data_IF_357906349833
#
_entry.id   IF_357906349833
#
_cell.length_a   1.000
_cell.length_b   1.000
_cell.length_c   1.000
_cell.angle_alpha   90.00
_cell.angle_beta   90.00
_cell.angle_gamma   90.00
#
_symmetry.space_group_name_H-M   'P 1'
#
loop_
_entity.id
_entity.type
_entity.pdbx_description
1 polymer ?
#
# COMPACT_ATOMS: atom_id res chain seq x y z
N UNK A 1 11.93 1.71 38.33
CA UNK A 1 12.24 3.19 38.38
C UNK A 1 11.46 3.82 37.22
N UNK A 2 11.18 3.71 35.78
CA UNK A 2 10.08 4.01 35.23
C UNK A 2 8.93 4.18 35.27
N UNK A 3 8.38 2.78 34.77
CA UNK A 3 6.98 2.20 35.42
C UNK A 3 6.64 2.11 36.17
N UNK A 4 7.66 1.70 37.55
CA UNK A 4 7.13 2.45 38.95
C UNK A 4 6.20 3.69 39.34
N UNK A 5 7.29 4.54 38.69
CA UNK A 5 6.83 6.18 38.76
C UNK A 5 5.81 6.56 38.03
N UNK A 6 5.76 5.90 37.23
CA UNK A 6 4.59 5.91 36.77
C UNK A 6 3.21 5.22 37.38
N UNK A 7 3.15 4.56 37.40
CA UNK A 7 1.92 3.32 38.59
C UNK A 7 1.58 4.31 39.83
N UNK A 8 2.68 5.03 40.23
CA UNK A 8 2.67 5.70 41.48
C UNK A 8 1.94 7.13 41.04
N UNK A 9 1.86 7.78 40.44
CA UNK A 9 1.66 8.76 40.12
C UNK A 9 0.34 9.18 40.41
N UNK A 10 -0.15 10.15 40.74
CA UNK A 10 -1.47 10.75 41.17
C UNK A 10 -2.18 11.57 39.71
N UNK A 11 -2.22 10.70 38.97
CA UNK A 11 -2.32 11.29 37.67
C UNK A 11 -3.72 10.44 36.95
N UNK A 12 -4.34 11.29 36.20
CA UNK A 12 -5.57 10.76 35.75
C UNK A 12 -5.93 9.43 35.17
N UNK A 13 -6.25 8.42 34.85
CA UNK A 13 -6.42 6.86 34.45
C UNK A 13 -6.13 7.29 33.10
N UNK A 14 -6.46 8.15 32.17
CA UNK A 14 -6.20 8.45 30.68
C UNK A 14 -4.69 8.41 30.72
N UNK A 15 -3.95 9.40 30.76
CA UNK A 15 -2.81 9.75 31.24
C UNK A 15 -1.90 9.30 31.84
N UNK A 16 -2.31 8.34 32.45
CA UNK A 16 -1.20 7.05 33.14
C UNK A 16 -0.77 6.04 32.20
N UNK A 17 -2.26 5.89 30.95
CA UNK A 17 -2.63 4.66 30.33
C UNK A 17 -1.48 5.38 28.94
N UNK A 18 -1.42 6.59 28.78
CA UNK A 18 -0.63 7.15 27.86
C UNK A 18 1.12 6.75 28.16
N UNK A 19 0.92 7.33 29.70
CA UNK A 19 2.90 7.19 30.08
C UNK A 19 2.71 6.14 30.12
N UNK A 20 2.11 5.12 30.00
CA UNK A 20 2.62 3.45 30.64
C UNK A 20 2.97 3.00 29.04
N UNK A 21 2.28 3.69 27.89
CA UNK A 21 2.61 3.20 26.41
C UNK A 21 3.64 3.16 26.15
N UNK A 22 4.18 5.03 26.27
CA UNK A 22 5.08 5.76 25.99
C UNK A 22 6.38 5.36 26.33
N UNK A 23 6.28 4.36 27.78
CA UNK A 23 7.28 3.79 28.50
C UNK A 23 8.32 2.57 28.06
N UNK A 24 6.87 1.54 27.70
CA UNK A 24 6.52 0.55 26.98
C UNK A 24 7.28 0.49 25.73
N UNK A 25 7.03 2.04 24.79
CA UNK A 25 7.21 1.98 23.44
C UNK A 25 9.14 1.91 23.36
N UNK A 26 9.53 3.04 24.43
CA UNK A 26 11.16 2.98 24.64
C UNK A 26 11.74 1.94 25.23
N UNK A 27 11.07 0.83 26.37
CA UNK A 27 11.91 0.34 26.52
C UNK A 27 12.21 -0.97 25.56
N UNK A 28 11.15 -1.01 24.37
CA UNK A 28 10.88 -1.94 23.20
C UNK A 28 11.87 -1.38 21.94
N UNK A 29 12.79 -0.26 21.92
CA UNK A 29 13.76 0.16 21.24
C UNK A 29 15.08 -0.22 21.92
N UNK A 30 15.16 -0.55 23.14
CA UNK A 30 16.35 -0.45 24.42
C UNK A 30 16.67 -2.01 23.84
N UNK A 31 15.70 -3.30 23.98
CA UNK A 31 16.08 -4.64 24.29
C UNK A 31 16.11 -5.03 22.76
N UNK A 32 17.12 -5.75 22.92
CA UNK A 32 18.31 -6.06 21.20
C UNK A 32 17.91 -7.39 21.42
N UNK A 33 17.30 -8.52 22.51
CA UNK A 33 17.31 -9.67 22.35
C UNK A 33 15.67 -10.23 22.49
N UNK A 34 14.99 -11.01 22.33
CA UNK A 34 13.71 -12.04 22.49
C UNK A 34 13.75 -12.00 23.81
N UNK A 35 14.89 -12.63 24.51
CA UNK A 35 14.59 -13.43 26.03
C UNK A 35 14.57 -12.41 26.93
N UNK A 36 15.27 -11.41 26.73
CA UNK A 36 14.82 -9.74 27.68
C UNK A 36 13.40 -9.48 27.11
N UNK A 37 13.23 -9.13 26.02
CA UNK A 37 11.77 -8.98 25.83
C UNK A 37 10.46 -9.60 26.60
N UNK A 38 10.50 -10.51 26.84
CA UNK A 38 9.85 -11.04 27.42
C UNK A 38 9.90 -10.99 29.12
N UNK A 39 11.07 -11.19 29.65
CA UNK A 39 11.75 -10.80 30.81
C UNK A 39 11.08 -9.45 31.24
N UNK A 40 11.53 -8.59 30.37
CA UNK A 40 10.66 -7.07 30.72
C UNK A 40 8.96 -7.00 30.41
N UNK A 41 8.14 -7.78 29.82
CA UNK A 41 7.36 -7.97 29.65
C UNK A 41 6.79 -8.42 30.92
N UNK A 42 6.81 -9.25 31.40
CA UNK A 42 6.68 -10.18 32.55
C UNK A 42 7.09 -8.88 33.72
N UNK A 43 7.75 -8.23 33.87
CA UNK A 43 7.96 -7.42 34.76
C UNK A 43 7.02 -6.20 34.83
N UNK A 44 6.80 -6.13 33.85
CA UNK A 44 5.78 -5.14 33.38
C UNK A 44 4.13 -5.62 33.72
N UNK A 45 3.83 -6.69 33.54
CA UNK A 45 2.50 -7.26 33.56
C UNK A 45 2.92 -7.45 35.47
N UNK A 46 3.55 -8.05 35.83
CA UNK A 46 3.80 -8.44 37.19
C UNK A 46 3.36 -6.51 38.18
N UNK A 47 4.09 -5.52 37.62
CA UNK A 47 4.14 -4.40 38.69
C UNK A 47 2.68 -3.89 37.83
N UNK A 48 1.99 -3.73 36.81
CA UNK A 48 0.85 -3.46 36.99
C UNK A 48 -0.41 -4.80 37.58
N UNK A 49 -0.21 -6.18 37.78
CA UNK A 49 -1.04 -6.71 38.69
C UNK A 49 -1.15 -5.87 39.96
N UNK A 50 0.65 -5.63 40.53
CA UNK A 50 0.74 -5.20 42.25
C UNK A 50 -0.25 -3.96 42.47
N UNK A 51 0.34 -2.91 41.33
CA UNK A 51 -0.75 -1.69 41.77
C UNK A 51 -2.41 -1.75 41.31
N UNK A 52 -3.09 -2.54 40.64
CA UNK A 52 -4.43 -2.90 40.71
C UNK A 52 -4.86 -3.70 42.10
N UNK A 53 -3.93 -4.59 42.84
CA UNK A 53 -4.04 -4.97 44.16
C UNK A 53 -4.24 -4.30 45.10
N UNK A 54 -3.37 -3.29 45.05
CA UNK A 54 -3.40 -1.89 45.90
C UNK A 54 -4.62 -1.07 46.41
N UNK A 55 -5.30 -1.00 44.77
CA UNK A 55 -6.35 -0.13 44.39
C UNK A 55 -7.40 -0.92 45.10
N UNK A 56 -7.83 -2.52 45.31
CA UNK A 56 -8.87 -3.32 45.71
C UNK A 56 -9.05 -2.68 47.20
N UNK A 57 -8.17 -2.87 47.76
CA UNK A 57 -7.51 -2.81 49.56
C UNK A 57 -8.19 -1.06 49.76
N UNK A 58 -8.53 -0.61 49.12
CA UNK A 58 -8.58 1.02 49.65
C UNK A 58 -10.33 1.58 48.96
N UNK A 59 -11.00 1.04 49.14
CA UNK A 59 -12.72 2.02 48.93
C UNK A 59 -13.92 0.58 49.24
N UNK A 60 -14.80 0.34 50.41
CA UNK A 60 -15.76 -0.26 50.54
C UNK A 60 -17.25 0.83 50.96
N UNK A 61 -17.49 1.60 49.48
CA UNK A 61 -18.69 2.04 50.11
C UNK A 61 -18.49 2.58 48.48
N UNK A 62 -19.97 2.19 47.28
CA UNK A 62 -21.52 2.61 47.88
C UNK A 62 -22.05 3.86 47.71
N UNK A 63 -22.82 3.63 45.89
CA UNK A 63 -23.70 5.22 45.74
C UNK A 63 -24.22 4.19 44.24
N UNK A 64 -25.48 4.30 44.65
CA UNK A 64 -26.29 4.37 43.44
C UNK A 64 -26.83 6.16 42.82
N UNK A 65 -26.88 5.61 41.61
CA UNK A 65 -28.47 6.90 41.32
C UNK A 65 -28.68 6.73 39.95
N UNK A 66 -30.15 6.27 39.22
CA UNK A 66 -30.88 6.38 38.12
C UNK A 66 -31.19 8.01 38.23
N UNK A 67 -31.17 8.36 36.70
CA UNK A 67 -32.03 9.53 36.24
C UNK A 67 -32.50 9.35 35.15
N UNK A 68 -33.91 9.15 35.05
CA UNK A 68 -34.42 9.00 33.76
C UNK A 68 -35.22 10.40 33.72
N UNK A 69 -35.19 11.00 31.98
CA UNK A 69 -36.19 11.72 31.58
C UNK A 69 -36.83 11.68 30.41
N UNK A 70 -37.78 12.15 30.26
CA UNK A 70 -39.15 11.95 29.26
C UNK A 70 -39.74 12.93 28.75
N UNK A 71 -40.06 13.31 27.64
CA UNK A 71 -41.31 14.54 26.90
C UNK A 71 -40.65 15.12 25.68
N UNK A 72 -40.78 15.74 24.82
CA UNK A 72 -42.06 15.54 24.18
C UNK A 72 -42.74 16.36 22.84
N UNK A 73 -43.31 15.60 21.86
CA UNK A 73 -44.06 16.07 21.01
C UNK A 73 -43.71 17.15 19.98
N UNK A 74 -44.02 17.49 18.59
CA UNK A 74 -44.85 18.05 18.00
C UNK A 74 -45.15 17.72 16.33
N UNK A 75 -46.27 17.63 16.03
CA UNK A 75 -46.46 16.70 14.23
C UNK A 75 -46.79 18.72 13.81
N UNK A 76 -46.93 18.58 12.33
CA UNK A 76 -47.13 19.68 11.16
C UNK A 76 -47.48 18.94 10.05
N UNK A 77 -48.85 19.27 9.38
CA UNK A 77 -49.42 18.59 8.25
C UNK A 77 -49.84 19.58 7.44
N UNK A 78 -49.57 19.91 6.41
CA UNK A 78 -50.62 20.47 5.18
C UNK A 78 -50.12 20.30 4.01
N UNK A 79 -51.93 20.54 3.13
CA UNK A 79 -51.60 20.24 2.14
C UNK A 79 -51.46 21.49 1.05
N UNK A 80 -51.47 21.05 -0.11
CA UNK A 80 -52.92 21.73 -1.15
C UNK A 80 -52.18 21.21 -2.74
N UNK A 81 -53.24 20.95 -3.50
CA UNK A 81 -53.15 20.30 -4.78
C UNK A 81 -53.12 21.50 -5.97
N UNK A 82 -53.25 21.34 -7.47
CA UNK A 82 -54.00 21.48 -8.20
C UNK A 82 -53.31 20.87 -9.85
N UNK A 83 -54.48 20.80 -10.42
CA UNK A 83 -54.41 19.90 -11.65
C UNK A 83 -54.33 20.70 -12.95
N UNK A 84 -54.65 19.99 -14.15
CA UNK A 84 -55.05 20.15 -15.76
C UNK A 84 -53.53 20.18 -16.73
N UNK A 85 -53.96 20.35 -17.90
CA UNK A 85 -54.17 18.46 -19.15
C UNK A 85 -54.07 19.26 -20.38
N UNK A 86 -53.97 18.32 -20.82
CA UNK A 86 -53.96 18.37 -22.15
C UNK A 86 -52.94 19.20 -23.76
N UNK A 87 -52.84 19.54 -24.24
CA UNK A 87 -52.96 18.01 -26.01
C UNK A 87 -51.98 17.89 -26.68
N UNK A 88 -51.84 16.79 -27.63
CA UNK A 88 -51.98 16.51 -29.25
C UNK A 88 -50.87 17.60 -30.15
N UNK A 89 -49.86 16.80 -30.76
CA UNK A 89 -49.78 17.00 -32.53
C UNK A 89 -49.16 17.85 -33.10
N UNK A 90 -48.57 16.48 -33.55
CA UNK A 90 -47.77 17.03 -35.01
C UNK A 90 -46.70 17.28 -35.76
N UNK A 91 -45.74 16.92 -36.61
CA UNK A 91 -44.93 17.32 -37.15
C UNK A 91 -44.94 17.46 -39.31
N UNK A 92 -44.30 18.01 -39.65
CA UNK A 92 -42.96 18.26 -40.13
C UNK A 92 -42.36 19.25 -40.95
N UNK A 93 -41.07 19.43 -41.23
CA UNK A 93 -40.51 19.86 -41.91
C UNK A 93 -38.91 21.01 -42.64
N UNK A 94 -38.27 20.75 -42.34
CA UNK A 94 -36.91 21.13 -43.45
C UNK A 94 -36.72 22.54 -43.06
N UNK A 95 -35.41 22.75 -42.79
CA UNK A 95 -33.80 23.30 -42.95
C UNK A 95 -33.06 23.53 -42.57
N UNK A 96 -31.69 23.48 -43.32
CA UNK A 96 -30.30 23.49 -43.04
C UNK A 96 -29.88 24.52 -42.42
N UNK A 97 -28.85 24.83 -41.55
CA UNK A 97 -28.07 25.40 -41.39
C UNK A 97 -26.73 25.47 -41.00
N UNK A 98 -25.50 24.95 -41.71
CA UNK A 98 -24.27 25.49 -40.86
C UNK A 98 -23.70 26.16 -39.70
N UNK A 99 -23.26 25.41 -38.95
CA UNK A 99 -22.81 26.75 -37.81
C UNK A 99 -21.35 25.56 -37.42
N UNK A 100 -20.01 25.46 -37.84
CA UNK A 100 -18.85 25.60 -37.16
C UNK A 100 -18.69 26.82 -36.18
N UNK A 101 -18.82 26.08 -35.21
CA UNK A 101 -17.83 26.67 -33.90
C UNK A 101 -17.31 26.16 -33.10
N UNK A 102 -15.68 26.71 -33.20
CA UNK A 102 -14.70 25.80 -32.53
C UNK A 102 -14.90 26.12 -31.17
N UNK A 103 -15.21 25.11 -30.32
CA UNK A 103 -14.82 25.17 -28.64
C UNK A 103 -13.49 24.66 -28.49
N UNK A 104 -12.47 25.75 -28.25
CA UNK A 104 -11.36 25.03 -27.23
C UNK A 104 -11.74 24.81 -25.49
N UNK A 105 -12.33 23.50 -25.17
CA UNK A 105 -12.50 23.73 -23.73
C UNK A 105 -10.90 22.91 -23.10
N UNK A 106 -10.64 24.37 -22.51
CA UNK A 106 -9.36 24.28 -21.58
C UNK A 106 -9.25 23.43 -20.56
N UNK A 107 -8.48 22.59 -20.27
CA UNK A 107 -8.52 22.04 -19.62
C UNK A 107 -8.59 22.38 -17.75
N UNK A 108 -10.16 21.67 -17.00
CA UNK A 108 -10.53 23.13 -15.77
C UNK A 108 -9.26 22.32 -14.59
N UNK A 109 -8.31 22.51 -14.35
CA UNK A 109 -7.15 22.30 -13.23
C UNK A 109 -8.58 22.62 -12.00
N UNK A 110 -8.88 21.63 -11.29
CA UNK A 110 -9.21 21.19 -9.90
C UNK A 110 -8.12 20.94 -9.33
N UNK A 111 -8.58 21.97 -7.83
CA UNK A 111 -7.10 22.00 -6.64
C UNK A 111 -7.90 20.52 -5.92
N UNK A 112 -6.55 19.75 -6.15
CA UNK A 112 -6.56 19.00 -5.11
C UNK A 112 -7.14 19.15 -3.71
N UNK A 113 -8.14 18.64 -2.95
CA UNK A 113 -7.73 19.26 -1.47
C UNK A 113 -6.82 17.94 -1.08
N UNK A 114 -5.59 18.26 -0.27
CA UNK A 114 -5.00 16.95 0.78
C UNK A 114 -5.83 16.48 1.28
N UNK A 115 -5.38 14.91 1.54
CA UNK A 115 -5.66 14.24 2.73
C UNK A 115 -4.44 14.59 3.97
N UNK A 116 -4.87 15.12 4.97
CA UNK A 116 -4.11 15.08 6.55
C UNK A 116 -3.78 13.67 6.42
N UNK A 117 -2.50 14.03 7.01
CA UNK A 117 -1.59 12.90 7.92
C UNK A 117 -0.38 12.12 6.80
N UNK A 118 0.09 12.73 6.00
CA UNK A 118 1.00 11.98 5.67
C UNK A 118 2.41 12.41 5.78
N UNK A 119 3.12 13.12 6.80
CA UNK A 119 4.33 13.81 6.43
C UNK A 119 4.88 13.44 8.47
N UNK A 120 5.54 12.36 8.75
CA UNK A 120 5.87 12.62 9.74
C UNK A 120 7.67 11.44 9.43
N UNK A 121 8.03 11.30 8.25
CA UNK A 121 9.39 10.34 7.69
C UNK A 121 10.31 11.38 7.54
N UNK A 122 9.90 12.55 7.37
CA UNK A 122 11.07 13.13 6.41
C UNK A 122 12.55 13.71 7.95
N UNK A 123 12.14 14.00 9.19
CA UNK A 123 12.89 14.65 10.10
C UNK A 123 13.79 13.15 10.42
N UNK A 124 13.18 12.12 10.61
CA UNK A 124 14.14 11.00 11.39
C UNK A 124 14.77 10.29 10.38
N UNK A 125 14.87 10.26 8.87
CA UNK A 125 15.59 9.98 8.21
C UNK A 125 16.98 10.52 7.33
N UNK A 126 16.78 12.09 8.11
CA UNK A 126 18.13 12.76 7.86
C UNK A 126 18.83 12.39 9.05
N UNK A 127 18.83 12.19 9.87
CA UNK A 127 19.47 11.66 10.88
C UNK A 127 19.85 10.44 10.77
N UNK A 128 19.71 9.17 10.09
CA UNK A 128 20.32 7.76 10.08
C UNK A 128 21.46 7.81 9.08
N UNK A 129 21.22 8.58 8.10
CA UNK A 129 22.27 8.89 6.89
C UNK A 129 23.67 9.65 7.16
N UNK A 130 23.83 10.17 8.41
CA UNK A 130 25.34 10.95 9.32
C UNK A 130 25.39 9.51 10.37
N UNK A 131 24.88 8.98 10.72
CA UNK A 131 25.75 7.68 11.44
C UNK A 131 26.57 7.02 10.84
N UNK A 132 25.92 6.39 9.42
CA UNK A 132 26.23 5.98 8.91
C UNK A 132 27.66 5.82 8.05
N UNK A 133 28.00 7.16 7.88
CA UNK A 133 29.28 7.37 6.82
C UNK A 133 30.71 7.44 7.95
N UNK A 134 30.52 7.21 9.05
CA UNK A 134 31.40 7.64 9.97
C UNK A 134 32.03 5.97 10.56
N UNK A 135 31.49 4.78 9.88
CA UNK A 135 31.97 3.59 10.66
C UNK A 135 32.89 2.92 9.25
N UNK A 136 32.45 3.24 8.31
CA UNK A 136 33.14 2.22 6.38
C UNK A 136 34.70 2.55 6.39
N UNK A 137 35.57 3.12 7.56
CA UNK A 137 36.83 3.50 6.94
C UNK A 137 37.83 2.29 7.62
N UNK A 138 37.36 0.87 8.01
CA UNK A 138 38.36 -0.30 8.42
C UNK A 138 37.63 -1.37 8.63
N UNK A 139 36.73 -1.82 6.91
CA UNK A 139 36.28 -3.52 7.06
C UNK A 139 37.44 -3.45 5.82
N UNK A 140 38.77 -3.29 5.70
CA UNK A 140 39.42 -4.21 4.14
C UNK A 140 40.47 -4.99 4.53
N UNK A 141 39.66 -6.64 4.22
CA UNK A 141 40.14 -7.85 4.41
C UNK A 141 39.68 -8.49 5.47
N UNK A 142 38.31 -9.36 5.00
CA UNK A 142 37.94 -10.38 4.91
C UNK A 142 36.46 -10.86 4.34
N UNK A 143 36.72 -10.17 3.33
CA UNK A 143 35.30 -10.70 2.41
C UNK A 143 35.29 -11.71 1.43
N UNK A 144 35.64 -13.32 2.10
CA UNK A 144 36.14 -14.31 1.47
C UNK A 144 34.39 -15.17 1.02
N UNK A 145 34.15 -15.13 -0.06
CA UNK A 145 33.34 -16.59 -0.68
C UNK A 145 31.64 -16.89 -0.17
N UNK A 146 30.86 -16.29 -0.27
CA UNK A 146 29.34 -16.70 -0.47
C UNK A 146 28.86 -15.78 -1.33
N UNK A 147 29.67 -15.37 -2.29
CA UNK A 147 28.94 -13.97 -3.14
C UNK A 147 27.41 -14.38 -3.93
N UNK A 148 26.38 -13.90 -3.02
CA UNK A 148 25.21 -13.90 -3.33
C UNK A 148 25.02 -12.66 -4.37
N UNK A 149 25.33 -12.19 -5.48
CA UNK A 149 25.49 -11.43 -6.35
C UNK A 149 24.48 -10.55 -6.59
N UNK A 150 23.98 -10.22 -5.54
CA UNK A 150 22.27 -9.15 -5.84
C UNK A 150 23.26 -7.60 -6.48
N UNK A 151 21.82 -6.83 -7.16
CA UNK A 151 22.00 -5.48 -7.08
C UNK A 151 22.48 -4.86 -6.27
N UNK A 152 23.11 -3.32 -6.52
CA UNK A 152 23.26 -2.06 -5.96
C UNK A 152 22.15 -2.16 -5.56
N UNK A 153 21.75 -1.74 -4.01
CA UNK A 153 20.16 -1.39 -3.76
C UNK A 153 20.58 -0.93 -1.99
N UNK A 154 19.52 0.41 -1.59
CA UNK A 154 19.39 0.58 -0.78
C UNK A 154 19.19 -0.14 0.58
N UNK A 155 18.68 -1.12 0.63
CA UNK A 155 18.66 -1.72 1.46
C UNK A 155 17.75 -3.21 1.43
N UNK A 156 18.75 -4.09 1.98
CA UNK A 156 18.87 -5.80 2.17
C UNK A 156 17.32 -6.49 2.11
N UNK A 157 16.71 -7.52 1.38
CA UNK A 157 15.81 -7.76 1.67
C UNK A 157 15.58 -9.37 2.92
N UNK A 158 14.77 -8.77 3.91
CA UNK A 158 15.05 -9.70 4.81
C UNK A 158 14.95 -10.87 4.83
N UNK A 159 14.27 -11.75 3.90
CA UNK A 159 14.39 -13.06 4.17
C UNK A 159 14.16 -13.32 2.40
N UNK A 160 15.08 -12.84 1.27
CA UNK A 160 15.27 -13.11 -0.04
C UNK A 160 15.58 -14.87 -0.53
N UNK A 161 15.11 -15.56 -0.70
CA UNK A 161 15.66 -16.90 -2.21
C UNK A 161 15.73 -16.56 -3.08
N UNK A 162 15.74 -15.26 -3.97
CA UNK A 162 16.24 -14.87 -5.08
C UNK A 162 17.81 -14.66 -4.98
N UNK A 163 18.34 -15.21 -5.98
CA UNK A 163 20.13 -14.89 -6.16
C UNK A 163 20.30 -14.19 -7.15
N UNK A 164 21.54 -13.28 -7.54
CA UNK A 164 22.01 -12.66 -9.02
C UNK A 164 21.38 -11.28 -8.98
N UNK A 165 21.82 -10.63 -9.75
CA UNK A 165 21.50 -9.30 -10.78
C UNK A 165 21.03 -9.19 -11.75
N UNK A 166 19.69 -9.60 -12.35
CA UNK A 166 18.31 -9.45 -11.74
C UNK A 166 18.50 -10.58 -10.99
N UNK A 167 17.59 -10.50 -10.12
CA UNK A 167 17.41 -11.41 -9.27
C UNK A 167 16.61 -12.43 -10.03
N UNK A 168 16.92 -13.61 -10.08
CA UNK A 168 16.33 -15.01 -9.98
C UNK A 168 16.04 -16.20 -8.91
N UNK A 169 14.83 -16.80 -8.96
CA UNK A 169 14.64 -17.66 -8.61
C UNK A 169 14.35 -19.41 -9.54
N UNK A 170 15.28 -20.48 -9.31
CA UNK A 170 14.85 -21.39 -10.10
C UNK A 170 14.50 -20.90 -11.92
N UNK A 171 15.64 -20.03 -12.18
CA UNK A 171 15.57 -19.73 -13.37
C UNK A 171 14.31 -18.65 -14.03
N UNK A 172 13.53 -18.06 -13.13
CA UNK A 172 12.47 -17.13 -13.23
C UNK A 172 12.85 -15.54 -12.58
N UNK A 173 12.39 -14.95 -13.29
CA UNK A 173 12.83 -13.72 -12.74
C UNK A 173 12.28 -13.49 -11.72
N UNK A 174 12.65 -12.59 -10.51
CA UNK A 174 11.87 -12.56 -9.22
C UNK A 174 11.44 -10.85 -9.38
N UNK A 175 10.32 -10.69 -8.96
CA UNK A 175 9.88 -9.41 -8.16
C UNK A 175 9.48 -9.20 -6.80
N UNK A 176 9.49 -7.88 -6.43
CA UNK A 176 9.20 -7.66 -4.96
C UNK A 176 7.78 -7.30 -5.27
N UNK A 177 6.68 -7.44 -3.84
CA UNK A 177 5.49 -7.22 -3.73
C UNK A 177 5.30 -6.02 -2.42
N UNK A 178 4.39 -5.15 -2.97
CA UNK A 178 3.61 -4.72 -1.39
C UNK A 178 1.75 -4.84 -1.94
N UNK A 179 0.98 -4.86 -0.79
CA UNK A 179 0.09 -4.44 -1.11
C UNK A 179 -0.77 -3.18 -0.88
N UNK A 180 -1.51 -2.79 -1.29
CA UNK A 180 -2.39 -1.73 -1.04
C UNK A 180 -3.82 -1.46 -1.24
N UNK A 181 -4.58 -0.65 -0.53
CA UNK A 181 -6.20 -0.61 -0.59
C UNK A 181 -6.38 1.03 -1.69
N UNK A 182 -6.39 1.35 -2.72
CA UNK A 182 -7.48 2.36 -3.44
C UNK A 182 -8.51 1.88 -4.10
N UNK A 183 -9.49 2.67 -3.93
CA UNK A 183 -10.65 2.81 -5.02
C UNK A 183 -11.05 3.45 -5.89
N UNK A 184 -10.01 3.98 -6.45
CA UNK A 184 -10.13 4.79 -7.55
C UNK A 184 -10.12 3.65 -8.82
N UNK A 185 -10.70 4.55 -10.17
CA UNK A 185 -10.55 3.82 -11.37
C UNK A 185 -9.05 3.15 -11.89
N UNK A 186 -8.39 3.71 -11.11
CA UNK A 186 -6.90 3.29 -11.69
C UNK A 186 -6.01 4.14 -12.95
N UNK A 187 -4.88 3.83 -13.00
CA UNK A 187 -4.39 4.56 -14.00
C UNK A 187 -4.56 3.73 -15.33
N UNK A 188 -5.76 2.70 -15.56
CA UNK A 188 -6.00 1.90 -16.62
C UNK A 188 -6.87 2.19 -17.18
N UNK A 189 -8.25 2.98 -15.92
CA UNK A 189 -9.41 3.69 -16.21
C UNK A 189 -10.47 2.38 -16.02
N UNK A 190 -10.18 1.54 -15.38
CA UNK A 190 -11.15 0.83 -15.34
C UNK A 190 -12.19 0.70 -14.20
N UNK A 191 -13.26 1.89 -14.81
CA UNK A 191 -14.35 2.73 -14.40
C UNK A 191 -14.71 3.70 -14.72
N UNK A 192 -16.20 3.93 -14.45
CA UNK A 192 -16.58 5.60 -15.13
C UNK A 192 -16.31 6.81 -14.92
N UNK A 193 -15.66 6.96 -13.72
CA UNK A 193 -15.01 8.20 -13.31
C UNK A 193 -15.07 8.37 -11.66
N UNK A 194 -13.58 8.16 -10.93
CA UNK A 194 -13.34 8.46 -9.59
C UNK A 194 -13.06 7.61 -8.74
N UNK A 195 -14.03 7.26 -7.53
CA UNK A 195 -13.75 5.69 -7.21
C UNK A 195 -14.86 4.87 -7.63
N UNK A 196 -14.70 3.59 -7.88
CA UNK A 196 -15.49 2.63 -8.38
C UNK A 196 -16.23 1.66 -7.03
N UNK A 197 -17.52 1.25 -6.83
CA UNK A 197 -18.01 0.43 -5.91
C UNK A 197 -17.27 -0.36 -5.18
N UNK A 198 -17.18 -0.45 -3.52
CA UNK A 198 -16.82 -1.62 -3.33
C UNK A 198 -16.59 -3.24 -3.48
N UNK A 199 -17.49 -3.38 -4.35
CA UNK A 199 -18.02 -4.49 -5.21
C UNK A 199 -17.63 -5.02 -6.74
N UNK A 200 -16.99 -3.81 -6.61
CA UNK A 200 -16.41 -3.66 -8.01
C UNK A 200 -15.02 -4.88 -8.37
N UNK A 201 -15.04 -5.10 -9.42
CA UNK A 201 -14.03 -6.04 -9.84
C UNK A 201 -12.52 -5.81 -9.78
N UNK A 202 -12.09 -4.57 -9.84
CA UNK A 202 -10.90 -4.36 -9.67
C UNK A 202 -10.65 -4.59 -7.88
N UNK A 203 -11.12 -4.22 -7.18
CA UNK A 203 -11.38 -4.73 -5.69
C UNK A 203 -11.66 -5.61 -5.31
N UNK A 204 -12.60 -6.59 -5.95
CA UNK A 204 -12.76 -7.89 -5.55
C UNK A 204 -12.06 -9.29 -5.71
N UNK A 205 -11.29 -8.49 -7.07
CA UNK A 205 -10.32 -9.75 -7.75
C UNK A 205 -9.13 -9.74 -7.57
N UNK A 206 -7.50 -10.15 -7.66
CA UNK A 206 -6.60 -10.22 -8.23
C UNK A 206 -6.32 -9.24 -8.88
N UNK A 207 -5.70 -8.22 -8.73
CA UNK A 207 -5.17 -6.49 -9.73
C UNK A 207 -4.39 -6.39 -8.76
N UNK A 208 -3.15 -5.73 -9.73
CA UNK A 208 -2.23 -5.18 -9.27
C UNK A 208 -1.66 -3.87 -9.66
N UNK A 209 -0.83 -2.68 -9.32
CA UNK A 209 -0.73 -1.85 -10.11
C UNK A 209 1.04 -2.03 -9.73
N UNK A 210 1.73 -2.13 -11.36
CA UNK A 210 2.78 -2.47 -11.73
C UNK A 210 3.84 -1.36 -11.65
N UNK A 211 4.87 -0.70 -11.33
CA UNK A 211 5.88 -0.01 -11.37
C UNK A 211 6.00 0.48 -12.77
N UNK A 212 6.20 1.75 -12.81
CA UNK A 212 6.18 2.73 -14.21
C UNK A 212 6.80 2.20 -15.24
N UNK A 213 8.02 2.24 -15.07
CA UNK A 213 9.26 1.48 -16.40
C UNK A 213 8.20 0.29 -16.51
N UNK A 214 7.65 -0.41 -15.87
CA UNK A 214 7.40 -1.71 -16.44
C UNK A 214 5.86 -1.98 -16.58
N UNK A 215 5.24 -0.63 -16.72
CA UNK A 215 3.90 -0.33 -16.90
C UNK A 215 3.89 0.31 -18.43
N UNK A 216 4.55 1.08 -18.50
CA UNK A 216 5.39 2.13 -20.10
C UNK A 216 6.36 2.10 -20.27
N UNK A 217 7.36 0.95 -20.83
CA UNK A 217 8.84 1.02 -20.94
C UNK A 217 8.91 2.50 -21.93
N UNK A 218 7.93 2.96 -22.79
CA UNK A 218 8.44 4.01 -23.79
C UNK A 218 8.22 5.17 -23.37
N UNK A 219 7.36 5.70 -22.16
CA UNK A 219 6.88 6.74 -21.74
C UNK A 219 6.80 6.46 -19.94
N UNK A 220 7.83 5.80 -19.07
CA UNK A 220 7.57 5.73 -17.80
C UNK A 220 6.75 6.80 -16.73
N UNK A 221 6.57 8.02 -17.48
CA UNK A 221 6.07 9.09 -16.72
C UNK A 221 4.67 9.63 -17.17
N UNK A 222 3.73 8.68 -18.08
CA UNK A 222 2.45 8.34 -18.35
C UNK A 222 1.82 7.72 -17.29
N UNK A 223 1.12 8.37 -16.59
CA UNK A 223 0.40 8.44 -15.62
C UNK A 223 -1.32 7.59 -15.86
N UNK A 224 -1.74 8.07 -17.08
CA UNK A 224 -3.13 7.77 -17.81
C UNK A 224 -3.14 6.96 -19.14
N UNK A 225 -3.43 5.54 -19.12
CA UNK A 225 -3.79 4.96 -20.39
C UNK A 225 -2.09 4.28 -20.76
N UNK A 226 -1.18 4.00 -19.87
CA UNK A 226 -0.11 3.31 -20.04
C UNK A 226 -0.06 2.28 -21.20
N UNK A 227 1.10 2.06 -21.54
CA UNK A 227 1.38 0.70 -22.28
C UNK A 227 0.93 -0.52 -22.19
N UNK A 228 1.42 -0.95 -20.85
CA UNK A 228 0.54 -2.54 -20.77
C UNK A 228 -0.50 -2.68 -19.50
N UNK A 229 -1.36 -1.73 -19.64
CA UNK A 229 -2.55 -1.68 -19.10
C UNK A 229 -3.07 -2.75 -19.39
N UNK A 230 -4.05 -3.80 -18.46
CA UNK A 230 -4.69 -4.87 -18.63
C UNK A 230 -3.91 -5.98 -19.11
N UNK A 231 -2.36 -5.90 -18.73
CA UNK A 231 -1.85 -7.58 -19.18
C UNK A 231 -2.24 -8.07 -17.74
N UNK A 232 -1.43 -9.20 -17.97
CA UNK A 232 -2.15 -10.58 -17.14
C UNK A 232 -0.69 -10.81 -16.64
N UNK A 233 0.03 -11.28 -15.23
CA UNK A 233 1.21 -11.67 -14.95
C UNK A 233 0.63 -13.04 -13.54
N UNK A 234 1.60 -13.60 -14.19
CA UNK A 234 1.60 -15.28 -13.12
C UNK A 234 2.39 -14.77 -12.27
N UNK A 235 2.24 -14.84 -10.77
CA UNK A 235 3.00 -14.26 -9.66
C UNK A 235 3.29 -15.77 -8.86
N UNK A 236 4.09 -16.36 -8.64
CA UNK A 236 4.80 -17.43 -7.48
C UNK A 236 5.36 -17.24 -6.69
N UNK A 237 4.89 -17.54 -5.11
CA UNK A 237 5.98 -17.04 -3.87
C UNK A 237 7.09 -18.20 -3.88
N UNK A 238 8.30 -16.97 -3.79
CA UNK A 238 9.59 -17.91 -3.59
C UNK A 238 9.76 -18.79 -2.40
N UNK A 239 8.67 -17.83 -1.48
CA UNK A 239 8.67 -18.53 0.05
C UNK A 239 9.80 -17.33 1.05
N UNK A 240 10.49 -16.51 -0.12
CA UNK A 240 11.00 -15.31 0.76
C UNK A 240 10.09 -13.91 0.43
N UNK A 241 10.77 -12.94 1.11
CA UNK A 241 9.72 -11.88 1.60
C UNK A 241 10.99 -10.87 1.45
N UNK A 242 10.55 -9.45 1.53
CA UNK A 242 11.27 -8.54 1.09
C UNK A 242 11.33 -7.75 2.29
N UNK A 243 9.80 -7.46 3.11
CA UNK A 243 10.43 -6.83 4.19
C UNK A 243 8.74 -7.20 5.09
N UNK A 244 7.98 -8.31 4.75
CA UNK A 244 7.12 -8.62 5.41
C UNK A 244 8.00 -10.37 6.01
N UNK A 245 6.45 -10.96 6.12
CA UNK A 245 7.24 -12.23 6.67
C UNK A 245 7.00 -13.35 5.24
N UNK A 246 8.44 -14.28 5.97
CA UNK A 246 8.05 -15.20 4.49
C UNK A 246 6.78 -16.20 4.27
N UNK A 247 6.10 -16.81 2.99
CA UNK A 247 5.23 -17.30 2.76
C UNK A 247 5.22 -18.32 1.97
N UNK A 248 4.50 -19.10 2.35
CA UNK A 248 4.59 -20.86 1.70
C UNK A 248 4.94 -20.70 0.01
N UNK A 249 5.87 -21.46 0.18
CA UNK A 249 6.75 -21.50 -1.69
C UNK A 249 5.48 -21.99 -2.94
N UNK A 250 5.48 -21.41 -4.13
CA UNK A 250 4.83 -22.13 -4.81
C UNK A 250 3.24 -21.71 -4.92
N UNK A 251 2.80 -20.80 -3.99
CA UNK A 251 1.53 -20.29 -4.40
C UNK A 251 1.65 -19.50 -5.67
N UNK A 252 0.92 -19.57 -6.28
CA UNK A 252 0.30 -18.97 -7.86
C UNK A 252 -1.12 -18.36 -8.01
N UNK A 253 -1.39 -16.84 -8.14
CA UNK A 253 -2.17 -16.32 -8.64
C UNK A 253 -1.46 -15.43 -9.63
N UNK A 254 -2.60 -15.17 -10.83
CA UNK A 254 -2.82 -14.53 -11.90
C UNK A 254 -3.14 -13.36 -11.61
N UNK A 255 -2.70 -12.05 -12.19
CA UNK A 255 -3.09 -10.65 -11.36
C UNK A 255 -3.29 -9.96 -12.71
N UNK A 256 -4.10 -9.41 -12.96
CA UNK A 256 -4.38 -8.23 -14.08
C UNK A 256 -3.80 -6.98 -13.32
N UNK A 257 -3.14 -6.14 -14.50
CA UNK A 257 -2.70 -4.85 -14.00
C UNK A 257 -3.47 -4.21 -14.50
N UNK A 258 -4.07 -3.24 -13.60
CA UNK A 258 -5.30 -1.92 -13.44
C UNK A 258 -4.75 -0.84 -12.89
N UNK A 259 -3.39 -0.35 -12.49
CA UNK A 259 -3.05 0.72 -12.16
C UNK A 259 -1.23 1.23 -11.92
N UNK A 260 -1.25 2.00 -11.96
CA UNK A 260 0.43 2.30 -11.58
C UNK A 260 0.65 2.47 -10.48
N UNK A 261 1.49 1.75 -10.07
CA UNK A 261 2.50 2.26 -8.52
C UNK A 261 3.08 2.97 -8.47
N UNK A 262 3.25 4.06 -7.27
CA UNK A 262 4.07 5.32 -6.80
C UNK A 262 3.39 6.54 -7.71
N UNK A 263 3.82 7.80 -6.97
CA UNK A 263 4.01 8.97 -7.25
C UNK A 263 4.58 9.52 -8.28
N UNK A 264 5.64 8.40 -8.82
CA UNK A 264 6.61 8.95 -9.82
C UNK A 264 7.54 7.43 -10.43
N UNK A 265 8.15 8.11 -11.72
CA UNK A 265 9.00 7.13 -11.98
C UNK A 265 10.22 8.47 -11.72
N UNK A 266 11.52 7.97 -11.47
CA UNK A 266 13.03 8.24 -11.08
C UNK A 266 12.66 9.54 -10.08
N UNK A 267 12.46 9.15 -9.06
CA UNK A 267 12.06 9.76 -8.10
C UNK A 267 14.00 9.82 -7.34
N UNK A 268 13.76 11.05 -6.67
CA UNK A 268 15.17 11.51 -5.82
C UNK A 268 15.53 11.06 -5.10
N UNK A 269 14.44 9.90 -4.10
CA UNK A 269 14.30 8.69 -2.93
C UNK A 269 14.03 7.59 -3.88
N UNK A 270 15.18 6.38 -4.15
CA UNK A 270 14.51 5.58 -4.27
C UNK A 270 13.28 4.47 -3.54
N UNK A 271 12.36 4.37 -4.09
CA UNK A 271 11.28 3.25 -2.96
C UNK A 271 11.13 2.15 -4.15
N UNK A 272 9.71 0.98 -3.71
CA UNK A 272 9.92 0.26 -4.21
C UNK A 272 9.33 0.32 -6.00
N UNK A 273 9.00 1.42 -6.29
CA UNK A 273 8.53 1.55 -7.22
C UNK A 273 9.00 2.49 -8.85
N UNK A 274 10.00 3.02 -8.05
CA UNK A 274 11.49 4.35 -8.80
C UNK A 274 12.26 3.45 -9.42
N UNK A 275 12.06 2.16 -10.16
CA UNK A 275 13.04 1.93 -10.82
C UNK A 275 13.15 2.77 -12.52
N UNK A 276 14.46 2.92 -12.81
CA UNK A 276 14.66 2.99 -13.92
C UNK A 276 15.10 2.60 -14.89
N UNK A 277 14.68 0.76 -14.69
CA UNK A 277 15.08 -0.11 -16.16
C UNK A 277 14.04 -0.47 -16.06
N UNK A 278 13.35 -1.45 -16.88
CA UNK A 278 12.32 -2.79 -17.23
C UNK A 278 13.06 -3.86 -16.62
N UNK A 279 12.40 -4.72 -16.58
CA UNK A 279 12.62 -5.87 -16.17
C UNK A 279 13.33 -6.63 -17.52
N UNK A 280 12.22 -6.50 -18.49
CA UNK A 280 13.65 -6.90 -20.22
C UNK A 280 14.82 -6.35 -20.27
N UNK A 281 15.03 -4.82 -20.19
CA UNK A 281 15.77 -4.43 -20.12
C UNK A 281 17.32 -4.89 -19.34
N UNK A 282 16.71 -4.52 -17.91
CA UNK A 282 17.82 -5.39 -16.82
C UNK A 282 17.95 -6.61 -16.79
N UNK A 283 17.42 -7.52 -18.14
CA UNK A 283 17.67 -8.81 -18.20
C UNK A 283 18.76 -9.15 -19.48
N UNK A 284 18.65 -8.18 -19.83
CA UNK A 284 19.12 -8.26 -21.74
C UNK A 284 20.73 -7.41 -20.89
N UNK A 285 21.20 -6.21 -20.06
CA UNK A 285 21.95 -5.63 -20.00
C UNK A 285 22.25 -5.73 -18.18
N UNK A 286 22.49 -6.85 -17.70
CA UNK A 286 22.79 -7.04 -16.33
C UNK A 286 23.91 -6.02 -15.76
N UNK A 287 25.34 -5.86 -16.41
CA UNK A 287 25.62 -5.09 -15.83
C UNK A 287 25.17 -3.14 -16.08
N UNK A 288 24.12 -3.31 -16.43
CA UNK A 288 23.65 -1.78 -16.16
C UNK A 288 22.54 -1.74 -15.17
N UNK A 289 21.86 -3.34 -15.28
CA UNK A 289 20.81 -3.53 -14.33
C UNK A 289 21.77 -3.40 -12.89
N UNK A 290 22.49 -3.60 -12.53
CA UNK A 290 23.38 -3.32 -11.15
C UNK A 290 22.89 -2.33 -10.52
N UNK A 291 23.11 -1.00 -11.62
CA UNK A 291 23.76 0.68 -11.00
C UNK A 291 22.75 0.80 -10.43
N UNK A 292 22.78 1.48 -9.20
CA UNK A 292 21.71 2.06 -8.21
C UNK A 292 20.94 2.88 -8.92
N UNK A 293 19.53 2.49 -8.66
CA UNK A 293 18.18 2.97 -9.27
C UNK A 293 17.66 2.82 -10.62
N UNK A 294 18.48 1.60 -11.16
CA UNK A 294 17.95 0.55 -11.87
C UNK A 294 17.18 -0.59 -11.63
N UNK A 295 17.06 -1.16 -10.55
CA UNK A 295 16.37 -1.62 -9.29
C UNK A 295 15.79 -0.88 -8.65
N UNK A 296 14.68 -1.74 -8.18
CA UNK A 296 14.28 -0.84 -6.81
C UNK A 296 15.30 -0.91 -5.52
N UNK A 297 14.41 -0.28 -4.03
CA UNK A 297 15.34 -0.18 -3.00
C UNK A 297 15.83 -1.89 -2.64
N UNK A 298 15.27 -2.68 -3.00
CA UNK A 298 15.61 -3.70 -2.89
C UNK A 298 16.51 -5.40 -3.86
N UNK A 299 16.79 -4.01 -5.12
CA UNK A 299 17.35 -4.97 -5.98
C UNK A 299 16.48 -5.84 -7.16
N UNK A 300 15.20 -5.16 -6.74
CA UNK A 300 14.09 -6.25 -8.04
C UNK A 300 13.61 -5.05 -9.15
N UNK A 301 13.69 -5.80 -10.62
CA UNK A 301 13.78 -5.06 -11.70
C UNK A 301 12.62 -4.66 -11.72
N UNK A 302 11.51 -5.48 -10.81
CA UNK A 302 10.06 -5.20 -10.82
C UNK A 302 9.45 -5.17 -9.62
N UNK A 303 8.41 -4.58 -9.27
CA UNK A 303 7.31 -4.67 -8.60
C UNK A 303 5.73 -4.12 -8.81
N UNK A 304 5.07 -5.18 -8.19
CA UNK A 304 3.70 -5.56 -8.12
C UNK A 304 3.35 -4.60 -6.66
N UNK A 305 2.36 -3.90 -6.69
CA UNK A 305 1.91 -3.29 -5.29
C UNK A 305 0.10 -4.03 -5.95
N UNK A 306 -0.21 -4.96 -4.92
CA UNK A 306 -1.06 -5.77 -5.08
C UNK A 306 -2.96 -5.08 -4.43
N UNK A 307 -3.64 -5.32 -4.99
CA UNK A 307 -4.39 -4.73 -4.25
C UNK A 307 -5.36 -6.38 -2.97
N UNK A 308 -5.65 -5.27 -2.58
CA UNK A 308 -5.84 -5.96 -0.71
C UNK A 308 -7.25 -5.39 -0.52
N UNK A 309 -8.01 -4.73 -1.16
CA UNK A 309 -9.35 -3.76 -0.35
C UNK A 309 -10.30 -4.95 0.68
N UNK A 310 -10.13 -6.47 -0.41
CA UNK A 310 -11.14 -7.33 0.62
C UNK A 310 -10.42 -8.58 0.91
N UNK A 311 -8.63 -7.89 1.73
CA UNK A 311 -7.88 -9.20 2.24
C UNK A 311 -8.10 -10.08 1.59
N UNK A 312 -7.61 -9.82 -0.17
CA UNK A 312 -7.80 -11.20 -0.99
C UNK A 312 -6.23 -11.69 -0.95
N UNK A 313 -4.73 -10.65 -0.47
CA UNK A 313 -3.74 -11.06 -0.31
C UNK A 313 -3.08 -11.51 0.73
N UNK A 314 -3.22 -10.51 1.78
CA UNK A 314 -2.81 -10.45 3.45
C UNK A 314 -3.61 -11.92 3.83
N UNK A 315 -4.94 -11.97 4.12
CA UNK A 315 -5.63 -12.90 4.53
C UNK A 315 -6.14 -14.14 3.39
N UNK A 316 -6.48 -14.07 2.19
CA UNK A 316 -6.30 -14.77 0.97
C UNK A 316 -5.27 -15.70 0.66
N UNK A 317 -4.33 -15.15 0.35
CA UNK A 317 -3.04 -15.93 0.44
C UNK A 317 -2.03 -16.07 1.29
N UNK A 318 -2.35 -15.28 2.49
CA UNK A 318 -1.28 -15.35 3.54
C UNK A 318 0.34 -14.40 3.15
N UNK A 319 -0.12 -13.17 2.28
CA UNK A 319 0.90 -12.97 1.70
C UNK A 319 0.97 -11.32 2.16
N UNK A 320 2.35 -11.46 2.66
CA UNK A 320 2.84 -10.20 3.21
C UNK A 320 4.40 -9.36 2.78
N UNK A 321 4.10 -9.22 1.64
CA UNK A 321 5.24 -8.81 1.06
C UNK A 321 6.14 -9.87 0.43
N UNK A 322 5.36 -10.30 -0.10
CA UNK A 322 6.20 -11.51 -0.77
C UNK A 322 7.12 -11.29 -1.69
N UNK A 323 8.63 -12.25 -1.56
CA UNK A 323 9.14 -12.37 -2.73
C UNK A 323 8.68 -13.18 -4.06
N UNK A 324 8.32 -12.99 -5.04
CA UNK A 324 7.59 -13.48 -6.49
C UNK A 324 8.68 -14.14 -7.68
N UNK A 325 8.09 -14.92 -7.95
CA UNK A 325 8.98 -15.39 -9.43
C UNK A 325 7.45 -14.42 -10.46
N UNK A 326 7.71 -14.01 -11.59
CA UNK A 326 6.51 -13.50 -12.41
C UNK A 326 7.01 -13.86 -13.41
N UNK A 327 5.80 -14.14 -14.46
CA UNK A 327 5.46 -14.02 -16.07
C UNK A 327 4.93 -13.86 -16.63
N UNK A 328 4.68 -12.66 -17.84
CA UNK A 328 3.61 -12.34 -18.68
C UNK A 328 3.06 -14.08 -19.14
N UNK A 329 1.51 -13.58 -19.03
CA UNK A 329 0.38 -14.50 -19.63
C UNK A 329 -0.58 -14.17 -20.13
N UNK A 330 -1.16 -15.12 -20.69
CA UNK A 330 -2.97 -14.62 -21.33
C UNK A 330 -3.82 -14.18 -20.24
N UNK A 331 -4.41 -13.27 -20.29
CA UNK A 331 -5.64 -13.00 -19.39
C UNK A 331 -6.94 -13.71 -19.12
N UNK A 332 -6.80 -15.04 -20.27
CA UNK A 332 -7.47 -16.09 -20.05
C UNK A 332 -7.38 -16.66 -19.09
N UNK A 333 -5.95 -17.12 -18.33
CA UNK A 333 -5.75 -17.56 -17.37
C UNK A 333 -6.25 -16.72 -15.55
N UNK A 334 -6.35 -15.76 -16.13
CA UNK A 334 -6.70 -14.28 -15.05
C UNK A 334 -8.41 -14.89 -14.34
N UNK A 335 -8.63 -15.41 -13.33
CA UNK A 335 -10.41 -15.58 -13.25
C UNK A 335 -11.17 -14.27 -12.30
N UNK A 336 -11.18 -13.09 -13.76
CA UNK A 336 -11.85 -12.47 -13.25
C UNK A 336 -13.31 -12.81 -13.66
N UNK A 337 -13.61 -11.74 -13.72
CA UNK A 337 -15.76 -11.71 -14.29
C UNK A 337 -15.35 -11.54 -15.79
N UNK A 338 -16.47 -12.46 -16.00
CA UNK A 338 -16.38 -12.20 -18.01
C UNK A 338 -16.74 -10.55 -18.60
N UNK A 339 -16.02 -9.89 -19.64
CA UNK A 339 -16.13 -8.94 -19.73
C UNK A 339 -15.70 -7.96 -19.25
N UNK A 340 -14.49 -8.19 -18.03
CA UNK A 340 -13.73 -7.43 -16.84
C UNK A 340 -12.95 -6.58 -17.94
N UNK A 341 -13.19 -5.23 -18.53
CA UNK A 341 -12.20 -4.57 -19.25
C UNK A 341 -12.18 -3.05 -18.96
N UNK A 342 -10.97 -2.13 -19.18
CA UNK A 342 -10.77 -1.06 -18.74
C UNK A 342 -11.33 -0.18 -19.56
N UNK A 343 -12.56 0.11 -19.92
CA UNK A 343 -12.85 1.17 -21.12
C UNK A 343 -12.46 2.43 -20.93
N UNK A 344 -11.73 3.27 -20.21
CA UNK A 344 -11.85 4.12 -19.72
C UNK A 344 -10.22 5.01 -20.73
N UNK A 345 -9.84 3.78 -21.22
CA UNK A 345 -8.53 4.60 -22.12
C UNK A 345 -8.86 4.25 -23.79
N UNK A 346 -8.93 5.31 -24.46
CA UNK A 346 -9.05 4.87 -25.77
C UNK A 346 -8.31 3.92 -26.26
N UNK A 347 -9.41 3.11 -27.44
CA UNK A 347 -8.61 2.23 -27.96
C UNK A 347 -7.86 2.59 -28.96
N UNK A 348 -6.65 1.81 -28.24
CA UNK A 348 -5.09 1.73 -28.96
C UNK A 348 -5.07 1.77 -30.54
#
# INVERSE_FOLDING_TARGET
AAVEAVATADVPEGRRREAMATVTKLLRNIVTSPAEAVLIWMLVLAAVLAASAHENALDPKGSNNNNTNTNNNDTNTNNNNSTTSESDGTVPVLKSNLRKTNTSEAAAEHPLRRPRDSWKYDEELEMMDLQSQSLSNNATLLASSSGRYSCESHRQPRASKCTGCPPMYKGKPCASTTWYEDTTRGACGCGNRGHVPDDFWTLTHYTAAINCVNLDHGDPAKSWCPANCGHCYQLCSTGGATQGQSTAEGVCRVFKVTNRCGDGWDQRHPDWCSQRMSHSHCSNDPNSCKKTGNTNIFGYPAHFDLQDFHRQITSGLGWDNSEVTFEHVSCDRWKGPQGASCNGCPSR
#
